data_IF_218982854989
#
_entry.id   IF_218982854989
#
_cell.length_a   1.000
_cell.length_b   1.000
_cell.length_c   1.000
_cell.angle_alpha   90.00
_cell.angle_beta   90.00
_cell.angle_gamma   90.00
#
_symmetry.space_group_name_H-M   'P 1'
#
loop_
_entity.id
_entity.type
_entity.pdbx_description
1 polymer ?
#
# COMPACT_ATOMS: atom_id res chain seq x y z
N UNK A 1 -20.25 -11.97 65.61
CA UNK A 1 -20.54 -11.13 64.54
C UNK A 1 -19.53 -10.45 63.40
N UNK A 2 -18.14 -11.05 63.98
CA UNK A 2 -17.14 -10.54 63.34
C UNK A 2 -16.73 -11.07 62.35
N UNK A 3 -17.18 -12.25 61.54
CA UNK A 3 -16.66 -12.94 60.52
C UNK A 3 -17.38 -12.91 59.23
N UNK A 4 -18.29 -11.93 59.17
CA UNK A 4 -18.77 -11.19 57.80
C UNK A 4 -18.49 -9.96 57.39
N UNK A 5 -17.79 -9.15 58.63
CA UNK A 5 -17.01 -7.90 57.77
C UNK A 5 -15.84 -7.70 57.47
N UNK A 6 -15.10 -9.36 57.64
CA UNK A 6 -13.79 -9.63 56.78
C UNK A 6 -14.14 -10.29 55.58
N UNK A 7 -15.36 -10.88 55.36
CA UNK A 7 -16.04 -11.75 54.11
C UNK A 7 -16.09 -10.58 53.20
N UNK A 8 -16.85 -9.59 53.26
CA UNK A 8 -17.24 -8.70 53.11
C UNK A 8 -16.30 -7.70 52.41
N UNK A 9 -15.38 -7.32 53.29
CA UNK A 9 -14.04 -6.45 52.79
C UNK A 9 -13.22 -7.20 52.01
N UNK A 10 -12.84 -8.23 51.74
CA UNK A 10 -11.93 -9.15 50.95
C UNK A 10 -13.00 -9.16 49.76
N UNK A 11 -14.06 -9.53 49.05
CA UNK A 11 -14.56 -9.49 48.46
C UNK A 11 -14.68 -8.05 47.78
N UNK A 12 -14.50 -6.79 48.37
CA UNK A 12 -14.13 -5.69 47.43
C UNK A 12 -12.98 -5.66 47.11
N UNK A 13 -12.51 -5.87 48.25
CA UNK A 13 -10.51 -6.11 47.51
C UNK A 13 -10.29 -6.90 45.96
N UNK A 14 -10.77 -7.77 46.44
CA UNK A 14 -10.91 -8.73 45.18
C UNK A 14 -11.68 -7.97 43.78
N UNK A 15 -13.10 -7.28 43.67
CA UNK A 15 -13.54 -7.03 42.60
C UNK A 15 -12.84 -5.62 42.37
N UNK A 16 -12.12 -5.29 42.86
CA UNK A 16 -11.72 -3.79 42.56
C UNK A 16 -10.19 -3.88 42.18
N UNK A 17 -9.69 -5.22 42.84
CA UNK A 17 -8.02 -5.43 42.20
C UNK A 17 -8.50 -5.95 40.20
N UNK A 18 -9.26 -6.78 40.45
CA UNK A 18 -9.64 -7.57 39.17
C UNK A 18 -10.74 -6.49 38.08
N UNK A 19 -11.15 -5.33 38.90
CA UNK A 19 -11.11 -4.40 37.52
C UNK A 19 -10.53 -3.53 37.14
N UNK A 20 -9.25 -3.41 37.93
CA UNK A 20 -8.15 -2.87 37.42
C UNK A 20 -7.55 -3.72 36.42
N UNK A 21 -7.09 -4.74 37.24
CA UNK A 21 -6.64 -5.77 36.15
C UNK A 21 -7.30 -5.71 35.12
N UNK A 22 -8.61 -5.93 34.84
CA UNK A 22 -9.37 -6.14 33.62
C UNK A 22 -9.26 -4.83 32.87
N UNK A 23 -9.27 -3.53 33.56
CA UNK A 23 -9.43 -2.24 32.79
C UNK A 23 -7.68 -2.29 31.76
N UNK A 24 -6.69 -2.87 32.40
CA UNK A 24 -5.23 -2.98 32.43
C UNK A 24 -5.43 -3.52 30.74
N UNK A 25 -5.90 -4.88 31.19
CA UNK A 25 -5.88 -5.90 30.00
C UNK A 25 -6.42 -5.88 28.47
N UNK A 26 -7.43 -4.59 28.93
CA UNK A 26 -8.37 -4.40 27.65
C UNK A 26 -7.50 -3.01 27.08
N UNK A 27 -6.86 -2.61 27.86
CA UNK A 27 -6.57 -1.37 27.38
C UNK A 27 -4.87 -1.89 26.32
N UNK A 28 -4.20 -2.50 27.19
CA UNK A 28 -3.19 -3.80 26.13
C UNK A 28 -4.00 -4.06 24.77
N UNK A 29 -4.77 -4.97 25.31
CA UNK A 29 -5.38 -5.66 23.88
C UNK A 29 -6.28 -4.82 23.00
N UNK A 30 -6.73 -3.31 22.62
CA UNK A 30 -7.08 -2.06 22.30
C UNK A 30 -5.73 -2.12 21.67
N UNK A 31 -4.53 -1.46 22.34
CA UNK A 31 -3.54 -1.00 21.87
C UNK A 31 -3.00 -2.31 20.49
N UNK A 32 -3.20 -3.46 20.93
CA UNK A 32 -2.12 -4.91 20.00
C UNK A 32 -3.62 -4.82 19.10
N UNK A 33 -4.63 -4.48 19.28
CA UNK A 33 -5.72 -4.76 17.78
C UNK A 33 -5.40 -3.37 16.78
N UNK A 34 -5.28 -2.32 17.53
CA UNK A 34 -4.42 -1.27 16.72
C UNK A 34 -3.28 -1.48 15.89
N UNK A 35 -2.44 -2.06 16.40
CA UNK A 35 -1.04 -2.21 15.72
C UNK A 35 -1.33 -3.14 15.15
N UNK A 36 -2.29 -4.69 15.24
CA UNK A 36 -2.57 -5.53 14.36
C UNK A 36 -3.09 -4.91 13.17
N UNK A 37 -4.09 -3.78 13.06
CA UNK A 37 -4.82 -3.18 12.35
C UNK A 37 -4.21 -2.67 11.26
N UNK A 38 -2.89 -2.17 11.77
CA UNK A 38 -2.32 -0.89 11.01
C UNK A 38 -1.53 -1.92 9.71
N UNK A 39 -0.86 -3.29 10.77
CA UNK A 39 -0.08 -4.40 10.23
C UNK A 39 -0.54 -4.71 9.01
N UNK A 40 -1.85 -4.80 8.79
CA UNK A 40 -2.79 -6.10 8.09
C UNK A 40 -3.44 -4.37 7.06
N UNK A 41 -3.43 -3.37 7.33
CA UNK A 41 -4.18 -2.53 6.20
C UNK A 41 -2.19 -2.06 5.52
N UNK A 42 -1.01 -1.70 5.55
CA UNK A 42 -0.09 -1.54 5.11
C UNK A 42 0.45 -2.95 4.42
N UNK A 43 0.17 -4.27 5.13
CA UNK A 43 0.26 -5.42 3.77
C UNK A 43 -0.76 -5.46 2.79
N UNK A 44 -1.75 -5.29 2.87
CA UNK A 44 -3.37 -5.06 2.23
C UNK A 44 -2.82 -3.87 1.35
N UNK A 45 -2.63 -2.51 1.68
CA UNK A 45 -2.01 -1.32 0.55
C UNK A 45 -0.72 -2.01 -0.64
N UNK A 46 0.07 -2.52 0.02
CA UNK A 46 1.54 -2.71 -0.34
C UNK A 46 1.54 -4.18 -1.16
N UNK A 47 0.46 -4.73 -0.73
CA UNK A 47 -0.24 -6.27 -2.20
C UNK A 47 -0.95 -5.51 -2.99
N UNK A 48 -2.13 -4.91 -3.05
CA UNK A 48 -2.39 -3.55 -4.16
C UNK A 48 -1.70 -2.98 -4.88
N UNK A 49 -0.71 -2.26 -4.09
CA UNK A 49 0.48 -1.90 -4.78
C UNK A 49 1.43 -2.08 -5.84
N UNK A 50 1.76 -3.68 -5.21
CA UNK A 50 2.57 -4.80 -6.30
C UNK A 50 1.89 -5.49 -7.63
N UNK A 51 0.64 -5.04 -7.37
CA UNK A 51 -0.13 -5.79 -8.49
C UNK A 51 -0.37 -4.38 -9.72
N UNK A 52 0.58 -3.31 -9.70
CA UNK A 52 0.17 -2.04 -10.92
C UNK A 52 1.17 -2.52 -11.74
N UNK A 53 1.64 -3.68 -12.57
CA UNK A 53 2.87 -4.04 -13.16
C UNK A 53 2.85 -3.44 -14.47
N UNK A 54 1.56 -2.99 -14.79
CA UNK A 54 1.02 -1.76 -16.19
C UNK A 54 1.66 -0.62 -16.02
N UNK A 55 1.33 0.04 -14.54
CA UNK A 55 1.98 1.20 -14.19
C UNK A 55 3.40 1.57 -14.58
N UNK A 56 3.88 0.25 -14.43
CA UNK A 56 5.64 0.58 -14.14
C UNK A 56 6.36 0.00 -15.68
N UNK A 57 5.89 -0.90 -16.10
CA UNK A 57 6.21 -1.32 -17.67
C UNK A 57 5.80 -0.64 -18.78
N UNK A 58 4.76 0.01 -18.98
CA UNK A 58 4.26 0.39 -19.93
C UNK A 58 4.35 1.97 -20.03
N UNK A 59 5.92 2.04 -20.39
CA UNK A 59 6.12 3.34 -21.37
C UNK A 59 5.22 4.23 -22.02
N UNK A 60 4.25 5.04 -21.81
CA UNK A 60 3.27 5.44 -22.45
C UNK A 60 3.83 5.97 -24.15
N UNK A 61 4.16 4.88 -24.88
CA UNK A 61 4.43 5.58 -25.74
C UNK A 61 4.01 6.47 -26.91
N UNK A 62 4.17 7.56 -27.39
CA UNK A 62 3.31 8.39 -28.37
C UNK A 62 2.71 7.57 -29.27
N UNK A 63 2.25 6.28 -29.43
CA UNK A 63 1.98 5.75 -30.70
C UNK A 63 0.60 5.20 -30.02
N UNK A 64 -0.47 5.74 -30.73
CA UNK A 64 -1.98 5.38 -30.96
C UNK A 64 -2.75 3.83 -30.55
N UNK A 65 -1.43 2.71 -29.92
CA UNK A 65 -1.90 1.16 -29.88
C UNK A 65 -1.81 1.32 -28.53
N UNK A 66 -1.10 1.78 -27.77
CA UNK A 66 -1.19 2.11 -26.31
C UNK A 66 -2.07 2.36 -24.96
N UNK A 67 -3.34 3.18 -25.34
CA UNK A 67 -4.13 3.44 -24.09
C UNK A 67 -5.15 2.10 -23.53
N UNK A 68 -4.44 1.22 -22.82
CA UNK A 68 -5.32 0.19 -22.04
C UNK A 68 -6.15 0.62 -22.18
N UNK A 69 -7.12 -1.25 -22.30
CA UNK A 69 -8.50 -0.93 -22.77
C UNK A 69 -8.86 -1.05 -21.47
N UNK A 70 -8.69 -1.12 -20.23
CA UNK A 70 -8.66 -1.69 -19.17
C UNK A 70 -8.38 -0.68 -17.75
N UNK A 71 -8.96 -0.52 -16.79
CA UNK A 71 -7.84 0.60 -15.73
C UNK A 71 -6.78 -0.26 -14.98
N UNK A 72 -5.98 0.73 -15.25
CA UNK A 72 -4.71 -0.16 -15.15
C UNK A 72 -4.45 -0.04 -13.27
N UNK A 73 -5.43 0.90 -12.84
CA UNK A 73 -5.06 0.98 -10.84
C UNK A 73 -6.08 0.73 -10.46
N UNK A 74 -6.37 -0.39 -9.56
CA UNK A 74 -7.62 -0.66 -8.94
C UNK A 74 -7.01 0.09 -7.92
N UNK A 75 -8.43 0.42 -7.04
CA UNK A 75 -8.56 1.20 -5.75
C UNK A 75 -9.76 0.39 -4.60
N UNK A 76 -9.20 -1.26 -4.71
CA UNK A 76 -10.31 -1.40 -3.97
C UNK A 76 -9.97 -1.56 -2.48
N UNK A 77 -8.81 -1.86 -2.34
CA UNK A 77 -8.07 -1.82 -1.15
C UNK A 77 -8.27 -0.56 -0.03
N UNK A 78 -7.88 0.43 -0.97
CA UNK A 78 -8.11 1.63 -0.81
C UNK A 78 -9.32 2.08 -0.36
N UNK A 79 -10.63 1.88 -0.70
CA UNK A 79 -11.71 2.00 -0.46
C UNK A 79 -12.10 1.43 0.61
N UNK A 80 -11.97 0.05 -0.04
CA UNK A 80 -12.32 -0.74 1.27
C UNK A 80 -11.73 -0.73 3.02
N UNK A 81 -10.67 0.27 2.80
CA UNK A 81 -10.28 0.51 4.00
C UNK A 81 -9.92 1.97 4.55
N UNK A 82 -10.92 2.78 3.65
CA UNK A 82 -10.86 4.10 3.45
C UNK A 82 -10.48 5.09 5.03
N UNK A 83 -11.83 4.18 6.16
CA UNK A 83 -11.66 4.68 7.75
C UNK A 83 -10.81 4.15 8.25
N UNK A 84 -10.17 3.51 7.86
CA UNK A 84 -8.30 3.21 8.25
C UNK A 84 -7.10 3.55 7.93
N UNK A 85 -7.32 4.22 6.53
CA UNK A 85 -6.32 5.39 6.67
C UNK A 85 -5.80 6.10 7.47
N UNK A 86 -6.86 6.59 8.14
CA UNK A 86 -6.46 7.46 9.70
C UNK A 86 -5.22 6.66 10.68
N UNK A 87 -5.29 5.11 10.32
CA UNK A 87 -4.63 4.68 11.18
C UNK A 87 -2.91 4.52 10.93
N UNK A 88 -2.76 4.72 9.91
CA UNK A 88 -1.31 4.79 9.55
C UNK A 88 -0.66 6.40 9.89
N UNK A 89 0.68 6.69 10.01
CA UNK A 89 1.57 8.14 9.99
C UNK A 89 0.55 9.14 9.56
N UNK A 90 0.82 9.88 9.86
CA UNK A 90 0.37 10.97 8.60
C UNK A 90 1.36 11.14 7.14
N UNK A 91 2.44 11.00 7.68
CA UNK A 91 3.24 10.85 5.99
C UNK A 91 2.52 9.58 5.13
N UNK A 92 2.45 8.47 5.46
CA UNK A 92 1.65 7.53 4.99
C UNK A 92 0.52 7.76 4.82
N UNK A 93 -0.37 8.03 5.05
CA UNK A 93 -2.05 8.53 4.95
C UNK A 93 -1.72 9.66 3.50
N UNK A 94 -0.81 10.62 3.66
CA UNK A 94 -0.54 11.79 2.72
C UNK A 94 -0.21 11.06 1.50
N UNK A 95 0.69 10.16 1.38
CA UNK A 95 1.21 9.38 0.11
C UNK A 95 -0.03 8.61 -0.23
N UNK A 96 -0.34 7.46 0.59
CA UNK A 96 -1.47 6.49 0.29
C UNK A 96 -2.71 7.77 -0.36
N UNK A 97 -3.06 8.38 0.13
CA UNK A 97 -4.58 9.93 -0.78
C UNK A 97 -3.94 9.82 -1.97
N UNK A 98 -2.92 10.74 -1.86
CA UNK A 98 -2.19 12.01 -2.55
C UNK A 98 -2.16 11.11 -3.82
N UNK A 99 -1.75 9.26 -3.84
CA UNK A 99 -1.41 8.02 -5.61
C UNK A 99 -2.97 8.03 -5.47
N UNK A 100 -4.04 7.82 -5.17
CA UNK A 100 -4.86 7.11 -4.98
C UNK A 100 -5.99 7.96 -5.68
N UNK A 101 -5.95 9.64 -5.33
CA UNK A 101 -6.34 10.46 -5.87
C UNK A 101 -5.85 10.69 -7.36
N UNK A 102 -4.50 10.52 -7.58
CA UNK A 102 -4.01 10.84 -8.54
C UNK A 102 -4.57 9.52 -9.75
N UNK A 103 -4.41 8.59 -9.06
CA UNK A 103 -4.78 7.20 -10.07
C UNK A 103 -6.28 7.29 -10.07
N UNK A 104 -7.52 7.94 -9.67
CA UNK A 104 -8.40 8.18 -9.72
C UNK A 104 -8.64 9.07 -10.88
N UNK A 105 -7.65 10.23 -10.90
CA UNK A 105 -8.11 11.48 -12.27
C UNK A 105 -7.14 10.54 -13.17
N UNK A 106 -6.35 9.87 -13.10
CA UNK A 106 -5.69 9.23 -14.21
C UNK A 106 -6.67 8.36 -15.05
N UNK A 107 -7.33 7.42 -14.56
CA UNK A 107 -8.70 6.63 -14.54
C UNK A 107 -9.67 7.17 -15.39
N UNK A 108 -10.34 8.27 -14.97
CA UNK A 108 -11.15 9.26 -15.69
C UNK A 108 -10.77 9.71 -16.83
N UNK A 109 -9.58 10.31 -16.63
CA UNK A 109 -8.86 10.38 -18.36
C UNK A 109 -8.85 10.08 -18.92
N UNK A 110 -8.47 8.50 -19.11
CA UNK A 110 -8.41 7.63 -19.47
C UNK A 110 -9.74 6.74 -20.12
N UNK A 111 -10.92 7.43 -19.58
CA UNK A 111 -12.14 6.45 -19.84
C UNK A 111 -12.74 8.06 -20.92
N UNK A 112 -11.91 9.29 -20.65
CA UNK A 112 -12.25 10.34 -21.40
C UNK A 112 -11.78 10.42 -22.77
N UNK A 113 -10.89 9.90 -22.64
CA UNK A 113 -9.91 9.62 -23.96
C UNK A 113 -10.51 8.57 -24.94
N UNK A 114 -10.58 7.81 -24.15
CA UNK A 114 -11.21 6.16 -25.19
C UNK A 114 -12.60 6.62 -25.36
N UNK A 115 -13.73 7.20 -25.10
CA UNK A 115 -14.73 7.99 -25.39
C UNK A 115 -14.20 8.49 -26.43
N UNK A 116 -13.33 9.90 -26.49
CA UNK A 116 -13.01 10.86 -27.44
C UNK A 116 -12.99 10.34 -28.88
N UNK A 117 -11.60 9.09 -29.01
CA UNK A 117 -11.16 8.16 -29.93
C UNK A 117 -11.92 7.40 -30.59
N UNK A 118 -13.04 6.41 -29.71
CA UNK A 118 -14.11 5.94 -30.26
C UNK A 118 -15.54 6.62 -31.36
N UNK A 119 -15.60 8.23 -30.44
CA UNK A 119 -16.22 8.91 -31.38
C UNK A 119 -15.53 9.51 -32.50
N UNK A 120 -14.65 9.63 -32.70
CA UNK A 120 -13.47 10.60 -33.65
C UNK A 120 -13.31 10.08 -34.95
N UNK A 121 -13.64 10.89 -35.60
CA UNK A 121 -13.42 10.60 -37.08
C UNK A 121 -11.70 10.41 -37.74
N UNK A 122 -10.77 11.26 -36.86
CA UNK A 122 -9.44 11.34 -36.91
C UNK A 122 -9.02 11.09 -35.18
N UNK A 123 -9.02 10.03 -34.92
CA UNK A 123 -8.48 9.90 -33.49
C UNK A 123 -6.97 9.93 -33.52
N UNK A 124 -6.36 10.05 -34.66
CA UNK A 124 -5.16 9.99 -34.13
C UNK A 124 -4.40 11.80 -33.91
N UNK A 125 -5.24 12.78 -34.09
CA UNK A 125 -5.26 14.02 -34.19
C UNK A 125 -5.36 14.50 -32.26
N UNK A 126 -5.75 13.35 -31.36
CA UNK A 126 -5.86 13.56 -30.30
C UNK A 126 -4.35 13.83 -29.75
N UNK A 127 -4.19 14.64 -28.56
CA UNK A 127 -2.79 15.18 -27.86
C UNK A 127 -3.00 14.51 -26.65
N UNK A 128 -2.20 13.14 -26.49
CA UNK A 128 -1.81 12.42 -25.33
C UNK A 128 -1.06 13.20 -24.13
N UNK A 129 -0.21 14.50 -24.63
CA UNK A 129 1.08 14.69 -23.63
C UNK A 129 0.89 15.08 -22.31
N UNK A 130 -0.43 15.30 -22.09
CA UNK A 130 -1.33 15.66 -20.88
C UNK A 130 -1.47 14.46 -20.08
N UNK A 131 -1.70 13.59 -20.94
CA UNK A 131 -2.18 12.04 -20.31
C UNK A 131 -0.97 11.01 -19.39
N UNK A 132 0.41 11.64 -20.56
CA UNK A 132 1.13 10.92 -20.09
C UNK A 132 2.08 11.69 -18.86
N UNK A 133 1.96 12.58 -19.06
CA UNK A 133 2.71 13.86 -17.42
C UNK A 133 2.07 12.85 -16.54
N UNK A 134 0.91 13.04 -16.80
CA UNK A 134 -0.28 13.02 -15.62
C UNK A 134 0.37 10.89 -15.16
N UNK A 135 0.62 10.10 -16.35
CA UNK A 135 1.18 9.02 -15.59
C UNK A 135 2.37 8.91 -14.80
N UNK A 136 3.40 9.55 -15.26
CA UNK A 136 4.76 9.45 -15.27
C UNK A 136 4.58 10.43 -13.63
N UNK A 137 4.05 11.44 -13.31
CA UNK A 137 3.49 12.29 -11.79
C UNK A 137 3.19 10.45 -11.16
N UNK A 138 2.18 10.43 -11.11
CA UNK A 138 1.72 9.07 -11.08
C UNK A 138 2.57 7.93 -10.63
N UNK A 139 3.45 7.62 -10.99
CA UNK A 139 4.54 6.50 -10.72
C UNK A 139 5.69 6.98 -9.81
N UNK A 140 5.82 8.75 -10.01
CA UNK A 140 6.24 9.15 -8.44
C UNK A 140 5.41 9.25 -7.30
N UNK A 141 4.66 9.30 -7.44
CA UNK A 141 3.29 9.21 -6.63
C UNK A 141 3.21 7.74 -5.85
N UNK A 142 2.94 6.83 -7.00
CA UNK A 142 3.69 5.24 -6.36
C UNK A 142 4.88 5.08 -5.72
N UNK A 143 5.82 5.44 -6.27
CA UNK A 143 7.85 5.12 -5.55
C UNK A 143 7.46 5.80 -3.80
N UNK A 144 6.86 7.16 -3.95
CA UNK A 144 6.70 7.38 -2.79
C UNK A 144 6.03 7.11 -1.54
N UNK A 145 4.40 6.54 -2.39
CA UNK A 145 4.03 5.66 -1.28
C UNK A 145 4.54 4.60 -1.18
N UNK A 146 5.07 3.99 -1.81
CA UNK A 146 5.61 2.62 -1.33
C UNK A 146 6.77 2.72 -0.45
N UNK A 147 7.79 3.42 -0.54
CA UNK A 147 9.16 4.12 -0.17
C UNK A 147 8.44 4.12 1.63
N UNK A 148 7.64 4.91 1.58
CA UNK A 148 6.85 5.38 3.32
C UNK A 148 6.45 4.31 4.02
N UNK A 149 5.63 3.29 2.71
CA UNK A 149 4.90 2.18 3.54
C UNK A 149 5.67 0.98 4.13
N UNK A 150 6.87 0.67 3.02
CA UNK A 150 7.44 0.07 3.60
C UNK A 150 8.61 0.43 4.70
N UNK A 151 9.15 1.41 5.31
CA UNK A 151 9.79 1.86 5.74
C UNK A 151 9.09 1.87 6.95
N UNK A 152 8.10 1.93 7.05
CA UNK A 152 6.95 1.26 8.44
C UNK A 152 6.88 0.76 9.14
N UNK A 153 6.79 -0.58 8.18
CA UNK A 153 6.60 -2.08 7.70
C UNK A 153 7.56 -2.99 8.54
N UNK A 154 7.12 -4.26 9.36
CA UNK A 154 8.21 -4.83 9.88
C UNK A 154 8.26 -6.22 9.06
N UNK A 155 7.64 -5.87 7.64
CA UNK A 155 7.64 -7.26 6.59
C UNK A 155 8.58 -7.15 5.76
N UNK A 156 9.02 -5.84 6.08
CA UNK A 156 10.32 -5.57 4.43
C UNK A 156 11.56 -5.05 5.49
N UNK A 157 12.32 -5.10 4.88
CA UNK A 157 13.81 -4.91 5.46
C UNK A 157 14.02 -2.78 4.50
N UNK A 158 14.02 -2.22 5.11
CA UNK A 158 14.85 -0.63 4.66
C UNK A 158 15.81 -1.38 3.61
N UNK A 159 16.72 -2.24 3.70
CA UNK A 159 17.79 -3.10 3.23
C UNK A 159 17.15 -3.93 2.74
N UNK A 160 17.69 -3.88 0.65
CA UNK A 160 17.61 -5.36 -0.10
C UNK A 160 19.05 -5.52 -0.34
N UNK A 161 19.50 -7.03 0.08
CA UNK A 161 20.96 -7.61 -0.44
C UNK A 161 20.19 -8.31 -1.58
N UNK A 162 21.21 -8.02 -2.50
CA UNK A 162 21.51 -8.45 -4.12
C UNK A 162 22.85 -9.42 -4.32
N UNK A 163 22.59 -10.44 -4.42
CA UNK A 163 23.88 -11.20 -4.49
C UNK A 163 24.22 -10.93 -6.34
N UNK A 164 25.25 -11.03 -6.45
CA UNK A 164 25.32 -10.66 -7.78
C UNK A 164 27.25 -11.70 -7.82
N UNK A 165 26.84 -13.41 -8.56
CA UNK A 165 27.74 -13.86 -8.44
C UNK A 165 28.39 -14.15 -7.23
N UNK A 166 29.47 -13.59 -7.23
CA UNK A 166 30.64 -13.55 -5.95
C UNK A 166 30.20 -12.57 -4.66
N UNK A 167 29.41 -11.37 -4.94
CA UNK A 167 29.64 -10.28 -4.30
C UNK A 167 27.91 -10.19 -3.88
N UNK A 168 27.64 -9.59 -2.48
CA UNK A 168 26.37 -8.87 -2.12
C UNK A 168 26.56 -7.54 -1.76
N UNK A 169 25.52 -7.01 -2.53
CA UNK A 169 25.32 -5.44 -2.57
C UNK A 169 24.25 -5.58 -1.61
N UNK A 170 24.43 -4.31 -0.81
CA UNK A 170 23.18 -4.21 0.43
C UNK A 170 22.73 -2.34 -0.22
N UNK A 171 21.43 -2.68 -0.86
CA UNK A 171 20.91 -1.39 -1.49
C UNK A 171 19.66 -0.35 -0.25
N UNK A 172 20.08 0.10 -0.07
CA UNK A 172 19.39 1.40 0.94
C UNK A 172 18.09 2.14 -0.13
N UNK A 173 16.49 0.80 0.38
CA UNK A 173 15.23 1.78 -0.06
C UNK A 173 15.65 3.35 0.26
N UNK A 174 15.44 4.16 -1.01
CA UNK A 174 14.98 5.74 -0.74
C UNK A 174 14.89 6.31 -2.15
N UNK A 175 14.60 7.49 -1.93
CA UNK A 175 13.89 8.15 -3.57
C UNK A 175 14.81 7.96 -4.34
N UNK A 176 16.00 7.53 -4.77
CA UNK A 176 16.88 7.31 -5.73
C UNK A 176 16.57 5.77 -6.58
N UNK A 177 15.80 5.10 -5.90
CA UNK A 177 15.27 4.08 -5.99
C UNK A 177 14.73 3.96 -7.25
N UNK A 178 14.81 3.28 -8.73
CA UNK A 178 13.92 3.74 -9.57
C UNK A 178 12.37 2.71 -9.62
N UNK A 179 11.03 3.32 -9.77
CA UNK A 179 10.17 2.30 -9.54
C UNK A 179 9.78 1.01 -9.61
N UNK A 180 10.67 0.38 -10.54
CA UNK A 180 11.07 -1.18 -11.46
C UNK A 180 11.60 -1.97 -10.40
N UNK A 181 12.59 -1.45 -9.73
CA UNK A 181 13.35 -1.93 -8.20
C UNK A 181 12.27 -2.10 -7.06
N UNK A 182 11.98 -1.08 -7.12
CA UNK A 182 11.02 -1.19 -5.71
C UNK A 182 9.92 -2.13 -6.16
N UNK A 183 9.25 -2.37 -7.18
CA UNK A 183 8.19 -3.68 -7.75
C UNK A 183 8.61 -4.70 -7.62
N UNK A 184 10.09 -5.13 -8.16
CA UNK A 184 10.91 -6.16 -7.58
C UNK A 184 10.74 -6.59 -6.12
N UNK A 185 11.04 -5.49 -5.67
CA UNK A 185 10.97 -5.95 -3.95
C UNK A 185 9.86 -6.28 -3.47
N UNK A 186 8.40 -5.92 -4.04
CA UNK A 186 7.47 -6.38 -3.59
C UNK A 186 7.15 -7.47 -3.73
N UNK A 187 7.52 -7.79 -5.09
CA UNK A 187 7.14 -8.99 -5.71
C UNK A 187 8.00 -10.59 -5.60
N UNK A 188 9.22 -10.17 -4.99
CA UNK A 188 10.55 -11.31 -4.88
C UNK A 188 9.96 -12.36 -4.45
N UNK A 189 9.57 -12.87 -3.30
CA UNK A 189 8.53 -13.99 -2.95
C UNK A 189 7.61 -14.34 -3.85
N UNK A 190 7.13 -13.98 -5.04
CA UNK A 190 6.42 -14.49 -6.02
C UNK A 190 7.09 -14.50 -7.18
N UNK A 191 8.33 -13.86 -7.41
CA UNK A 191 9.54 -14.23 -8.94
C UNK A 191 9.93 -15.77 -8.25
N UNK A 192 10.39 -15.96 -7.23
CA UNK A 192 10.77 -17.21 -7.00
C UNK A 192 10.00 -18.95 -6.69
N UNK A 193 8.83 -18.52 -7.02
CA UNK A 193 7.80 -19.71 -7.74
C UNK A 193 7.78 -19.88 -9.12
N UNK A 194 7.62 -18.92 -10.13
CA UNK A 194 7.37 -18.89 -11.19
C UNK A 194 8.65 -19.23 -12.10
N UNK A 195 9.91 -19.33 -11.20
CA UNK A 195 11.03 -20.05 -11.70
C UNK A 195 10.79 -21.77 -11.92
N UNK A 196 9.80 -22.01 -10.92
CA UNK A 196 10.16 -23.68 -11.05
C UNK A 196 8.63 -24.40 -11.93
N UNK A 197 8.17 -23.56 -12.74
CA UNK A 197 7.40 -24.70 -13.76
C UNK A 197 8.10 -24.56 -15.04
N UNK A 198 9.08 -24.41 -15.55
CA UNK A 198 9.56 -24.44 -16.85
C UNK A 198 10.44 -25.80 -16.47
N UNK A 199 10.05 -27.47 -16.71
CA UNK A 199 10.69 -28.29 -17.27
C UNK A 199 9.52 -28.97 -18.04
#
# INVERSE_FOLDING_TARGET
MTVLLSSLASAFIGAILGSIGTYAAQEKSRKNKQEEKIKQLRQSLLTELASFDELLNERSSNYRTQIPAHEIITSEVYRSNSSQISLLTAEESESVIRFYSGAIMVNKTLQTARDLITQSQNPDAHDHTTLNKSIDQLREDWKDCVLKLIHNSESYSDRVRIEVEDESEEIKLNDEVPPQFLWWVLNQDRIEFDVEFLD
#
